data_IF_588473600320
#
_entry.id   IF_588473600320
#
_cell.length_a   1.000
_cell.length_b   1.000
_cell.length_c   1.000
_cell.angle_alpha   90.00
_cell.angle_beta   90.00
_cell.angle_gamma   90.00
#
_symmetry.space_group_name_H-M   'P 1'
#
loop_
_entity.id
_entity.type
_entity.pdbx_description
1 polymer ?
#
# COMPACT_ATOMS: atom_id res chain seq x y z
N UNK A 1 22.42 -37.04 33.45
CA UNK A 1 22.47 -36.19 33.10
C UNK A 1 23.30 -35.51 32.06
N UNK A 2 24.53 -36.29 31.38
CA UNK A 2 25.06 -35.58 30.52
C UNK A 2 25.20 -35.74 29.26
N UNK A 3 24.79 -36.36 28.54
CA UNK A 3 24.28 -36.69 27.16
C UNK A 3 22.69 -35.84 26.30
N UNK A 4 22.22 -35.22 27.79
CA UNK A 4 21.84 -34.33 26.63
C UNK A 4 21.92 -32.70 26.14
N UNK A 5 22.87 -32.55 26.38
CA UNK A 5 23.65 -31.23 26.29
C UNK A 5 24.54 -31.17 24.98
N UNK A 6 25.19 -32.31 25.06
CA UNK A 6 25.88 -31.78 23.75
C UNK A 6 25.51 -32.32 22.28
N UNK A 7 24.16 -32.87 21.84
CA UNK A 7 23.25 -32.83 20.98
C UNK A 7 23.09 -31.27 20.45
N UNK A 8 22.64 -30.82 21.39
CA UNK A 8 22.13 -29.52 21.19
C UNK A 8 22.98 -28.37 20.48
N UNK A 9 24.60 -28.63 21.26
CA UNK A 9 25.37 -27.53 20.48
C UNK A 9 25.83 -28.19 19.30
N UNK A 10 25.62 -29.68 18.93
CA UNK A 10 26.08 -29.88 17.29
C UNK A 10 24.81 -29.57 16.41
N UNK A 11 23.59 -28.95 16.58
CA UNK A 11 22.27 -29.10 15.81
C UNK A 11 22.81 -27.30 15.66
N UNK A 12 23.34 -26.04 16.51
CA UNK A 12 23.72 -25.00 16.18
C UNK A 12 24.67 -24.82 15.62
N UNK A 13 25.80 -25.63 15.62
CA UNK A 13 26.31 -25.62 14.88
C UNK A 13 26.84 -25.74 13.25
N UNK A 14 25.31 -26.27 12.61
CA UNK A 14 25.33 -26.64 11.26
C UNK A 14 24.53 -25.60 10.89
N UNK A 15 23.33 -25.09 11.83
CA UNK A 15 22.40 -24.29 11.60
C UNK A 15 23.07 -22.77 10.96
N UNK A 16 23.92 -22.33 12.06
CA UNK A 16 24.40 -21.22 11.30
C UNK A 16 25.01 -20.80 10.11
N UNK A 17 25.82 -21.49 9.46
CA UNK A 17 26.11 -21.01 7.97
C UNK A 17 24.49 -21.09 7.48
N UNK A 18 23.70 -22.14 7.55
CA UNK A 18 23.02 -21.88 7.07
C UNK A 18 21.38 -20.50 6.91
N UNK A 19 21.89 -19.74 8.27
CA UNK A 19 20.61 -18.91 9.04
C UNK A 19 21.76 -17.79 8.33
N UNK A 20 22.88 -17.82 8.50
CA UNK A 20 23.74 -16.68 7.73
C UNK A 20 23.82 -16.26 6.30
N UNK A 21 23.96 -17.20 5.43
CA UNK A 21 23.21 -17.63 4.08
C UNK A 21 22.17 -16.87 3.53
N UNK A 22 20.67 -17.54 4.62
CA UNK A 22 19.77 -17.23 4.41
C UNK A 22 19.63 -15.32 4.47
N UNK A 23 20.20 -15.04 5.85
CA UNK A 23 20.70 -13.46 6.30
C UNK A 23 21.51 -12.67 5.34
N UNK A 24 22.35 -13.23 4.40
CA UNK A 24 23.20 -13.07 3.95
C UNK A 24 22.21 -12.60 2.10
N UNK A 25 21.72 -13.57 1.75
CA UNK A 25 20.50 -13.52 1.19
C UNK A 25 19.13 -12.36 1.17
N UNK A 26 19.04 -12.01 2.21
CA UNK A 26 18.25 -10.82 2.50
C UNK A 26 18.84 -9.50 2.56
N UNK A 27 20.03 -9.73 2.60
CA UNK A 27 20.90 -8.33 2.41
C UNK A 27 21.31 -8.23 0.74
N UNK A 28 21.26 -9.06 0.14
CA UNK A 28 21.49 -8.81 -1.16
C UNK A 28 20.44 -9.16 -1.96
N UNK A 29 19.11 -8.54 -1.51
CA UNK A 29 18.19 -8.39 -2.24
C UNK A 29 18.32 -6.43 -2.63
N UNK A 30 18.20 -6.49 -4.33
CA UNK A 30 18.11 -5.30 -4.80
C UNK A 30 16.84 -4.53 -3.99
N UNK A 31 18.05 -3.17 -3.06
CA UNK A 31 16.56 -2.73 -2.41
C UNK A 31 15.53 -1.77 -3.10
N UNK A 32 14.24 -2.15 -2.88
CA UNK A 32 12.93 -1.93 -3.20
C UNK A 32 12.70 -0.46 -2.57
N UNK A 33 13.12 0.54 -3.45
CA UNK A 33 12.97 1.43 -3.05
C UNK A 33 11.42 1.95 -2.64
N UNK A 34 11.24 2.77 -1.16
CA UNK A 34 9.73 3.09 -1.06
C UNK A 34 9.25 4.01 -1.19
N UNK A 35 8.14 4.42 -2.17
CA UNK A 35 8.22 5.97 -2.11
C UNK A 35 6.69 6.01 -2.18
N UNK A 36 6.46 7.74 -1.47
CA UNK A 36 4.85 8.31 -1.58
C UNK A 36 3.88 7.71 -2.80
N UNK A 37 2.67 7.03 -2.32
CA UNK A 37 1.42 7.03 -3.35
C UNK A 37 0.89 7.86 -3.42
N UNK A 38 -0.70 7.81 -2.52
CA UNK A 38 -1.42 9.03 -1.95
C UNK A 38 -1.08 9.20 -0.92
N UNK A 39 -1.65 10.78 -0.69
CA UNK A 39 -1.33 11.42 0.09
C UNK A 39 -1.32 10.47 1.69
N UNK A 40 -0.29 10.60 2.42
CA UNK A 40 -0.13 9.65 4.12
C UNK A 40 -0.42 11.28 5.14
N UNK A 41 -1.43 11.19 5.92
CA UNK A 41 -2.03 11.80 6.96
C UNK A 41 -2.37 11.27 8.35
N UNK A 42 -3.17 12.15 9.16
CA UNK A 42 -3.34 12.12 9.75
C UNK A 42 -4.72 12.95 10.54
N UNK A 43 -5.88 12.43 10.33
CA UNK A 43 -6.45 14.00 11.07
C UNK A 43 -7.17 13.30 12.94
N UNK A 44 -7.08 14.47 13.20
CA UNK A 44 -7.07 14.04 14.92
C UNK A 44 -8.94 14.94 14.82
N UNK A 45 -9.69 14.38 15.36
CA UNK A 45 -11.50 14.52 15.73
C UNK A 45 -12.27 13.75 16.63
N UNK A 46 -13.05 14.00 16.87
CA UNK A 46 -14.38 13.63 17.81
C UNK A 46 -15.39 12.88 16.74
N UNK A 47 -15.78 11.72 16.66
CA UNK A 47 -15.76 10.80 17.85
C UNK A 47 -14.16 10.05 17.46
N UNK A 48 -13.75 9.79 16.29
CA UNK A 48 -12.28 8.99 16.40
C UNK A 48 -11.55 9.95 15.20
N UNK A 49 -10.30 9.23 15.06
CA UNK A 49 -9.47 9.98 14.42
C UNK A 49 -8.67 8.95 13.29
N UNK A 50 -8.80 9.56 11.81
CA UNK A 50 -8.60 8.91 10.83
C UNK A 50 -6.97 9.21 10.15
N UNK A 51 -6.49 7.72 10.11
CA UNK A 51 -5.27 7.82 9.58
C UNK A 51 -4.90 6.99 8.12
N UNK A 52 -4.60 7.55 7.17
CA UNK A 52 -3.93 7.09 6.34
C UNK A 52 -2.87 6.69 6.00
N UNK A 53 -2.07 5.80 5.67
CA UNK A 53 -0.62 4.88 4.93
C UNK A 53 -1.14 5.16 3.64
N UNK A 54 -0.05 5.47 2.43
CA UNK A 54 0.11 5.28 0.94
C UNK A 54 1.33 5.15 0.73
N UNK A 55 1.62 3.64 0.20
CA UNK A 55 2.80 3.34 -0.10
C UNK A 55 2.83 2.95 -1.74
N UNK A 56 4.31 2.91 -2.30
CA UNK A 56 4.20 2.38 -3.78
C UNK A 56 5.95 1.97 -3.69
N UNK A 57 6.00 1.30 -4.80
CA UNK A 57 7.54 0.18 -4.89
C UNK A 57 7.13 0.30 -6.41
N UNK A 58 8.10 0.23 -7.32
CA UNK A 58 9.02 -0.06 -8.00
C UNK A 58 9.44 -1.39 -8.29
N UNK A 59 8.56 -2.54 -8.96
CA UNK A 59 8.97 -3.61 -9.28
C UNK A 59 10.00 -4.35 -9.85
N UNK A 60 9.85 -3.59 -11.36
CA UNK A 60 10.17 -4.23 -12.79
C UNK A 60 11.39 -3.56 -12.88
N UNK A 61 12.42 -3.59 -13.25
CA UNK A 61 13.51 -2.90 -13.96
C UNK A 61 13.12 -2.60 -15.45
N UNK A 62 13.78 -1.18 -15.81
CA UNK A 62 13.04 -1.06 -17.54
C UNK A 62 11.60 -0.51 -17.89
N UNK A 63 10.47 -1.20 -16.91
CA UNK A 63 9.34 -1.10 -17.33
C UNK A 63 8.78 -0.55 -15.53
N UNK A 64 7.98 0.86 -16.21
CA UNK A 64 7.50 1.63 -15.00
C UNK A 64 6.13 0.75 -14.62
N UNK A 65 6.21 -0.04 -13.59
CA UNK A 65 5.15 -1.15 -13.20
C UNK A 65 5.59 -1.26 -11.98
N UNK A 66 4.59 -0.66 -10.68
CA UNK A 66 4.51 -0.44 -9.25
C UNK A 66 3.18 -1.59 -8.88
N UNK A 67 3.71 -1.74 -7.51
CA UNK A 67 3.04 -2.25 -5.96
C UNK A 67 2.77 -1.23 -5.45
N UNK A 68 1.47 -0.95 -4.70
CA UNK A 68 1.15 -0.20 -3.85
C UNK A 68 0.17 -0.30 -3.21
N UNK A 69 0.51 0.10 -2.08
CA UNK A 69 -0.07 -0.33 -0.91
C UNK A 69 -0.75 1.15 0.01
N UNK A 70 -2.27 1.21 0.35
CA UNK A 70 -3.18 2.12 0.89
C UNK A 70 -3.69 1.43 2.20
N UNK A 71 -3.89 2.02 3.44
CA UNK A 71 -4.06 2.13 4.65
C UNK A 71 -5.05 2.82 5.69
N UNK A 72 -6.15 2.37 5.24
CA UNK A 72 -7.34 3.79 6.17
C UNK A 72 -7.47 3.21 7.63
N UNK A 73 -7.24 3.80 8.65
CA UNK A 73 -7.69 3.61 9.65
C UNK A 73 -8.52 4.23 10.46
N UNK A 74 -9.92 4.25 11.53
CA UNK A 74 -10.34 4.78 12.03
C UNK A 74 -10.34 4.53 13.86
N UNK A 75 -9.75 5.04 14.21
CA UNK A 75 -9.28 4.82 15.66
C UNK A 75 -9.84 5.51 16.64
N UNK A 76 -10.68 5.16 17.68
CA UNK A 76 -11.53 6.33 18.26
C UNK A 76 -10.26 6.13 20.31
N UNK A 77 -9.29 6.99 19.74
CA UNK A 77 -8.68 7.37 21.01
C UNK A 77 -9.34 8.10 22.44
N UNK A 78 -10.28 8.54 22.22
CA UNK A 78 -10.66 8.95 23.14
C UNK A 78 -11.45 8.52 24.16
N UNK A 79 -11.75 6.57 23.46
CA UNK A 79 -12.21 5.57 24.09
C UNK A 79 -11.94 5.00 25.56
N UNK A 80 -12.49 6.05 26.62
CA UNK A 80 -12.10 5.42 28.00
C UNK A 80 -11.48 3.93 28.07
N UNK A 81 -12.06 3.30 27.13
CA UNK A 81 -11.71 1.59 27.70
C UNK A 81 -10.81 0.95 26.30
N UNK A 82 -9.85 0.85 26.43
CA UNK A 82 -8.50 0.70 25.77
C UNK A 82 -8.29 0.93 23.74
N UNK A 83 -8.89 2.18 23.62
CA UNK A 83 -8.62 2.69 22.75
C UNK A 83 -8.83 1.93 21.77
N UNK A 84 -9.94 1.05 20.93
CA UNK A 84 -9.62 0.71 20.33
C UNK A 84 -9.75 1.23 18.31
N UNK A 85 -8.94 0.70 17.56
CA UNK A 85 -9.64 0.89 15.95
C UNK A 85 -10.83 0.25 15.86
N UNK A 86 -11.71 1.23 15.32
CA UNK A 86 -13.49 0.99 14.96
C UNK A 86 -13.74 0.30 13.32
N UNK A 87 -12.74 0.68 12.87
CA UNK A 87 -12.09 -0.05 11.16
C UNK A 87 -11.14 -0.08 10.71
N UNK A 88 -10.61 -0.47 10.08
CA UNK A 88 -8.98 -0.82 9.11
C UNK A 88 -9.76 -1.13 7.73
N UNK A 89 -9.38 -0.48 6.66
CA UNK A 89 -9.27 -0.96 5.42
C UNK A 89 -8.09 -0.92 4.08
N UNK A 90 -7.67 -2.21 3.64
CA UNK A 90 -6.59 -2.54 3.37
C UNK A 90 -6.77 -2.53 1.66
N UNK A 91 -5.79 -1.34 0.92
CA UNK A 91 -6.15 -1.34 -0.34
C UNK A 91 -4.65 -1.80 -1.05
N UNK A 92 -4.49 -2.60 -0.98
CA UNK A 92 -3.01 -3.33 -2.29
C UNK A 92 -3.73 -3.08 -3.72
N UNK A 93 -2.70 -2.17 -4.39
CA UNK A 93 -3.02 -1.86 -5.70
C UNK A 93 -1.45 -2.80 -6.96
N UNK A 94 -1.80 -2.78 -7.53
CA UNK A 94 -0.22 -3.47 -8.99
C UNK A 94 -1.63 -2.64 -9.69
N UNK A 95 -0.13 -1.29 -10.26
CA UNK A 95 -0.46 -0.73 -11.89
C UNK A 95 0.49 -0.97 -12.69
N UNK A 96 0.70 -0.78 -13.94
CA UNK A 96 1.59 -0.33 -15.02
C UNK A 96 1.16 1.64 -15.28
N UNK A 97 2.26 2.14 -15.06
CA UNK A 97 2.43 3.45 -15.14
C UNK A 97 2.73 4.48 -17.01
N UNK A 98 2.22 4.56 -17.20
CA UNK A 98 2.93 5.33 -18.43
C UNK A 98 2.09 7.06 -18.48
N UNK A 99 4.07 7.57 -18.31
CA UNK A 99 4.34 8.96 -18.45
C UNK A 99 3.85 9.67 -19.72
N UNK A 100 3.41 11.01 -19.29
CA UNK A 100 2.50 11.62 -20.16
C UNK A 100 3.64 12.82 -20.57
N UNK A 101 4.16 13.06 -22.06
CA UNK A 101 5.27 14.41 -22.07
C UNK A 101 6.36 14.39 -22.83
N UNK A 102 7.18 15.00 -22.92
CA UNK A 102 8.21 14.95 -23.44
C UNK A 102 9.69 15.07 -22.44
N UNK A 103 10.28 14.42 -22.41
CA UNK A 103 11.51 14.17 -22.01
C UNK A 103 11.88 15.98 -21.54
N UNK A 104 12.31 16.34 -20.27
CA UNK A 104 12.90 16.97 -19.95
C UNK A 104 11.98 18.48 -19.35
N UNK A 105 10.75 18.01 -19.95
CA UNK A 105 9.34 19.39 -19.82
C UNK A 105 8.97 18.86 -17.89
N UNK A 106 9.92 20.14 -17.36
CA UNK A 106 9.69 19.39 -15.93
C UNK A 106 8.16 20.64 -15.50
N UNK A 107 8.04 21.27 -16.08
CA UNK A 107 6.62 22.06 -15.79
C UNK A 107 5.39 21.54 -15.74
N UNK A 108 4.98 20.34 -16.68
CA UNK A 108 4.16 19.87 -16.80
C UNK A 108 4.21 18.27 -16.47
N UNK A 109 3.80 17.31 -15.20
CA UNK A 109 3.76 16.01 -14.76
C UNK A 109 2.65 15.43 -14.69
N UNK A 110 2.63 14.89 -16.05
CA UNK A 110 1.65 14.05 -16.40
C UNK A 110 1.37 12.05 -16.25
N UNK A 111 0.44 11.69 -15.89
CA UNK A 111 0.67 10.00 -16.16
C UNK A 111 -0.43 9.30 -16.29
N UNK A 112 -0.90 8.13 -16.62
CA UNK A 112 -1.73 7.08 -16.69
C UNK A 112 -1.81 6.14 -15.90
N UNK A 113 -2.15 5.70 -14.72
CA UNK A 113 -2.09 4.12 -14.55
C UNK A 113 -3.24 3.15 -14.79
N UNK A 114 -2.76 2.65 -15.29
CA UNK A 114 -3.70 1.41 -15.39
C UNK A 114 -3.47 0.02 -14.35
N UNK A 115 -4.72 -0.43 -13.89
CA UNK A 115 -4.18 -1.68 -12.75
C UNK A 115 -5.02 -2.01 -12.13
N UNK A 116 -5.10 -3.00 -11.10
CA UNK A 116 -5.79 -3.68 -10.44
C UNK A 116 -6.20 -2.90 -8.63
N UNK A 117 -7.38 -3.17 -8.24
CA UNK A 117 -6.95 -2.95 -6.55
C UNK A 117 -7.77 -3.80 -6.18
N UNK A 118 -7.35 -3.98 -4.81
CA UNK A 118 -8.18 -5.34 -4.04
C UNK A 118 -8.60 -4.26 -2.61
N UNK A 119 -9.84 -4.14 -2.54
CA UNK A 119 -9.91 -3.30 -1.12
C UNK A 119 -10.85 -4.23 -0.17
N UNK A 120 -10.35 -4.23 1.57
CA UNK A 120 -10.69 -5.12 2.21
C UNK A 120 -10.64 -4.62 3.66
N UNK A 121 -12.02 -4.68 4.73
CA UNK A 121 -11.37 -4.59 5.92
C UNK A 121 -10.73 -5.30 6.91
N UNK A 122 -10.49 -6.34 6.54
CA UNK A 122 -9.88 -7.49 7.41
C UNK A 122 -10.62 -8.06 8.43
N UNK A 123 -12.54 -8.34 7.58
CA UNK A 123 -12.78 -8.68 9.29
C UNK A 123 -13.59 -10.33 8.05
N UNK A 124 -14.15 -10.99 9.14
CA UNK A 124 -15.14 -12.33 8.68
C UNK A 124 -16.78 -11.92 9.31
N UNK A 125 -17.13 -12.81 8.41
CA UNK A 125 -18.62 -12.89 8.86
C UNK A 125 -19.55 -11.56 8.21
N UNK A 126 -20.37 -11.41 9.14
CA UNK A 126 -21.06 -10.22 8.81
C UNK A 126 -20.33 -8.76 8.97
N UNK A 127 -19.79 -8.65 9.16
CA UNK A 127 -18.35 -7.50 9.51
C UNK A 127 -17.53 -7.34 8.24
N UNK A 128 -17.21 -8.46 7.48
CA UNK A 128 -16.47 -8.05 6.17
C UNK A 128 -17.34 -7.83 4.88
N UNK A 129 -16.00 -6.73 4.87
CA UNK A 129 -16.34 -5.91 3.90
C UNK A 129 -15.38 -6.31 2.78
N UNK A 130 -15.04 -6.54 1.11
CA UNK A 130 -14.22 -6.57 0.26
C UNK A 130 -14.53 -6.96 -0.75
N UNK A 131 -14.04 -5.81 -2.02
CA UNK A 131 -14.26 -5.98 -3.32
C UNK A 131 -12.79 -5.70 -3.93
N UNK A 132 -13.32 -5.87 -5.20
CA UNK A 132 -11.42 -5.76 -6.60
C UNK A 132 -12.29 -5.07 -7.42
N UNK A 133 -11.32 -4.19 -7.94
CA UNK A 133 -11.68 -3.29 -9.16
C UNK A 133 -10.42 -3.06 -10.14
N UNK A 134 -10.71 -3.09 -11.70
CA UNK A 134 -9.32 -2.80 -12.42
C UNK A 134 -9.75 -1.02 -12.37
N UNK A 135 -8.49 -0.55 -12.65
CA UNK A 135 -9.03 0.91 -13.12
C UNK A 135 -8.13 1.41 -14.16
N UNK A 136 -8.77 2.86 -14.35
CA UNK A 136 -7.74 4.07 -14.70
C UNK A 136 -7.26 4.74 -14.09
N UNK A 137 -6.41 5.70 -13.91
CA UNK A 137 -6.51 6.77 -13.28
C UNK A 137 -5.29 7.62 -14.10
N UNK A 138 -5.84 8.92 -14.49
CA UNK A 138 -5.11 9.73 -14.94
C UNK A 138 -5.02 10.74 -13.82
N UNK A 139 -3.56 10.86 -13.69
CA UNK A 139 -3.42 12.07 -12.76
C UNK A 139 -2.08 12.88 -13.43
N UNK A 140 -2.62 14.65 -13.31
CA UNK A 140 -1.55 15.61 -13.44
C UNK A 140 -1.32 16.63 -12.64
N UNK A 141 -0.24 16.93 -12.66
CA UNK A 141 0.17 18.35 -12.03
C UNK A 141 0.36 19.84 -13.05
N UNK A 142 -0.74 20.93 -12.61
CA UNK A 142 -0.46 21.52 -13.61
C UNK A 142 -0.55 23.48 -12.77
N UNK A 143 0.23 24.41 -13.20
CA UNK A 143 0.71 25.19 -12.42
C UNK A 143 -0.40 26.66 -12.82
N UNK A 144 -1.34 27.14 -11.67
CA UNK A 144 -2.24 27.90 -11.79
C UNK A 144 -1.69 29.47 -11.23
N UNK A 145 -2.45 30.75 -11.64
CA UNK A 145 -1.82 31.93 -11.83
C UNK A 145 -0.24 32.44 -11.91
N UNK A 146 -0.16 33.32 -10.84
CA UNK A 146 1.35 33.40 -10.98
C UNK A 146 2.15 32.29 -10.69
N UNK A 147 3.03 32.44 -11.61
CA UNK A 147 4.02 30.50 -11.51
C UNK A 147 4.40 29.91 -10.43
N UNK A 148 3.83 30.38 -9.27
CA UNK A 148 4.27 29.91 -7.47
C UNK A 148 3.24 28.29 -7.45
N UNK A 149 1.67 28.51 -8.09
CA UNK A 149 1.16 27.80 -7.51
C UNK A 149 0.80 26.42 -7.95
N UNK A 150 1.10 25.29 -7.86
CA UNK A 150 0.85 23.60 -8.22
C UNK A 150 -0.58 23.61 -7.86
N UNK A 151 -0.89 23.18 -8.87
CA UNK A 151 -2.68 22.32 -8.56
C UNK A 151 -2.19 20.62 -9.07
N UNK A 152 -1.97 19.66 -8.52
CA UNK A 152 -2.52 18.58 -8.70
C UNK A 152 -3.80 18.27 -8.28
N UNK A 153 -3.81 17.11 -9.75
CA UNK A 153 -5.43 16.80 -9.97
C UNK A 153 -5.38 15.41 -10.61
N UNK A 154 -6.73 14.40 -10.19
CA UNK A 154 -6.67 13.14 -10.68
C UNK A 154 -8.40 12.66 -10.89
N UNK A 155 -8.30 12.14 -11.85
CA UNK A 155 -9.35 11.67 -12.47
C UNK A 155 -9.46 10.18 -12.77
N UNK A 156 -10.36 9.25 -11.87
CA UNK A 156 -10.43 7.85 -11.53
C UNK A 156 -11.56 7.40 -12.27
N UNK A 157 -11.62 5.96 -13.42
CA UNK A 157 -12.48 5.43 -13.52
C UNK A 157 -12.51 3.57 -13.36
N UNK A 158 -12.91 3.23 -12.99
CA UNK A 158 -12.83 1.54 -12.48
C UNK A 158 -14.05 0.91 -12.75
N UNK A 159 -14.00 -0.13 -12.97
CA UNK A 159 -14.71 -1.58 -13.11
C UNK A 159 -14.84 -2.55 -12.32
N UNK A 160 -15.81 -3.03 -11.19
CA UNK A 160 -15.72 -3.71 -10.11
C UNK A 160 -15.55 -5.49 -11.13
N UNK A 161 -14.45 -6.10 -10.41
CA UNK A 161 -14.75 -7.71 -10.85
C UNK A 161 -15.18 -8.35 -9.81
N UNK A 162 -14.90 -8.38 -8.50
CA UNK A 162 -15.50 -9.25 -7.89
C UNK A 162 -15.89 -8.37 -6.76
N UNK A 163 -16.63 -9.26 -5.58
CA UNK A 163 -17.40 -8.37 -4.26
C UNK A 163 -17.50 -9.68 -3.55
N UNK A 164 -17.18 -9.46 -2.05
CA UNK A 164 -17.68 -10.22 -1.18
C UNK A 164 -19.42 -10.52 -0.86
N UNK A 165 -20.22 -11.29 -0.65
CA UNK A 165 -21.95 -11.71 -0.36
C UNK A 165 -21.93 -10.94 0.57
N UNK A 166 -21.41 -10.35 1.66
CA UNK A 166 -21.65 -9.00 2.38
C UNK A 166 -22.11 -7.72 2.45
N UNK A 167 -21.38 -7.41 1.39
CA UNK A 167 -21.94 -6.26 0.75
C UNK A 167 -22.30 -6.41 -0.98
N UNK A 168 -23.24 -6.93 -1.32
CA UNK A 168 -23.52 -6.69 -2.91
C UNK A 168 -23.54 -5.59 -3.34
N UNK A 169 -24.63 -4.74 -2.50
CA UNK A 169 -25.18 -3.76 -2.80
C UNK A 169 -23.99 -2.14 -3.10
N UNK A 170 -22.88 -2.87 -2.19
CA UNK A 170 -21.84 -1.30 -2.49
C UNK A 170 -21.11 -0.54 -3.99
N UNK A 171 -22.32 -0.57 -4.73
CA UNK A 171 -22.51 -0.03 -6.12
C UNK A 171 -24.00 1.22 -5.87
N UNK A 172 -24.58 0.82 -4.96
CA UNK A 172 -25.82 0.94 -4.75
C UNK A 172 -25.90 2.62 -4.41
#
# INVERSE_FOLDING_TARGET
MHKFLSLLLAVAALAAPTLAQAYSNETSQAAVRLLGYRPSYALLGRPEQKLQLSLKAKVLDGADFYVAYTQIMFWDLFKRKSAPFTDVNYNPEAFYRFKLGTPGDLEEVRWIDIGYEHESNGRDRADSRSWDRVYVLFSAESLIGKKDMRLQWSAKAWVPLDRDNTNRDILR
#
